data_IF_938487960968
#
_entry.id   IF_938487960968
#
_cell.length_a   1.000
_cell.length_b   1.000
_cell.length_c   1.000
_cell.angle_alpha   90.00
_cell.angle_beta   90.00
_cell.angle_gamma   90.00
#
_symmetry.space_group_name_H-M   'P 1'
#
loop_
_entity.id
_entity.type
_entity.pdbx_description
1 polymer ?
#
# COMPACT_ATOMS: atom_id res chain seq x y z
N UNK A 1 8.73 18.31 12.66
CA UNK A 1 8.37 16.79 12.05
C UNK A 1 8.91 16.32 11.21
N UNK A 2 9.85 15.28 11.23
CA UNK A 2 10.31 14.94 9.82
C UNK A 2 9.57 14.18 9.26
N UNK A 3 9.07 14.94 7.96
CA UNK A 3 8.76 14.34 6.84
C UNK A 3 8.95 13.05 6.23
N UNK A 4 7.80 12.21 6.37
CA UNK A 4 8.04 10.71 6.12
C UNK A 4 8.34 10.77 5.00
N UNK A 5 9.59 10.32 4.46
CA UNK A 5 9.48 9.51 2.72
C UNK A 5 8.47 9.27 1.98
N UNK A 6 7.81 10.03 1.01
CA UNK A 6 6.58 9.95 0.36
C UNK A 6 6.31 8.18 -0.37
N UNK A 7 7.77 7.52 -0.33
CA UNK A 7 7.52 6.00 -0.38
C UNK A 7 7.67 5.13 0.58
N UNK A 8 7.54 5.30 2.15
CA UNK A 8 7.13 4.84 3.29
C UNK A 8 6.01 4.34 3.34
N UNK A 9 6.02 3.07 3.69
CA UNK A 9 4.83 2.14 3.41
C UNK A 9 4.47 2.12 4.91
N UNK A 10 3.53 3.20 5.44
CA UNK A 10 2.65 2.99 7.57
C UNK A 10 2.55 1.60 7.53
N UNK A 11 2.81 1.70 8.71
CA UNK A 11 2.15 0.14 9.32
C UNK A 11 0.82 -0.14 9.40
N UNK A 12 0.51 -1.15 8.89
CA UNK A 12 -1.08 -1.87 8.81
C UNK A 12 -1.98 -1.29 10.11
N UNK A 13 -3.11 0.06 9.25
CA UNK A 13 -4.14 -0.21 10.28
C UNK A 13 -4.55 -1.34 11.08
N UNK A 14 -4.80 -2.40 10.47
CA UNK A 14 -5.71 -3.33 10.82
C UNK A 14 -4.93 -4.06 12.28
N UNK A 15 -3.65 -4.48 12.07
CA UNK A 15 -2.71 -4.79 13.06
C UNK A 15 -1.76 -4.09 13.61
N UNK A 16 -1.74 -3.25 13.56
CA UNK A 16 -0.26 -2.00 13.79
C UNK A 16 0.82 -2.34 13.01
N UNK A 17 1.05 -3.66 12.67
CA UNK A 17 2.50 -4.61 12.03
C UNK A 17 2.96 -3.35 11.07
N UNK A 18 4.57 -3.46 11.27
CA UNK A 18 5.13 -2.83 10.32
C UNK A 18 5.68 -4.31 9.14
N UNK A 19 5.21 -5.06 9.26
CA UNK A 19 5.46 -5.99 8.27
C UNK A 19 4.57 -5.85 7.15
N UNK A 20 4.79 -4.89 6.28
CA UNK A 20 3.89 -4.81 5.18
C UNK A 20 4.90 -4.63 4.45
N UNK A 21 4.46 -4.73 2.69
CA UNK A 21 5.53 -4.65 1.61
C UNK A 21 4.94 -5.01 0.62
N UNK A 22 5.66 -4.74 -0.58
CA UNK A 22 4.76 -4.57 -1.75
C UNK A 22 4.70 -5.77 -2.36
N UNK A 23 3.59 -6.03 -3.20
CA UNK A 23 3.41 -7.39 -3.99
C UNK A 23 3.49 -6.49 -5.59
N UNK A 24 3.43 -7.45 -6.35
CA UNK A 24 3.24 -7.10 -7.90
C UNK A 24 2.96 -8.70 -8.51
N UNK A 25 2.07 -8.62 -9.63
CA UNK A 25 1.74 -9.13 -10.64
C UNK A 25 1.77 -8.96 -11.98
N UNK A 26 1.67 -9.56 -13.13
CA UNK A 26 1.89 -8.87 -14.12
C UNK A 26 0.21 -9.32 -14.64
N UNK A 27 -0.85 -8.31 -15.42
CA UNK A 27 -2.16 -9.45 -15.64
C UNK A 27 -1.43 -9.47 -17.09
N UNK A 28 -2.36 -10.72 -17.58
CA UNK A 28 -2.55 -10.80 -18.76
C UNK A 28 -2.55 -9.46 -20.32
N UNK A 29 -2.62 -9.91 -20.92
CA UNK A 29 -2.33 -8.10 -21.99
C UNK A 29 -1.76 -7.18 -21.58
N UNK A 30 -1.21 -6.55 -20.47
CA UNK A 30 -0.42 -5.94 -19.84
C UNK A 30 1.15 -5.90 -20.40
N UNK A 31 1.96 -4.79 -20.54
CA UNK A 31 3.50 -4.65 -20.60
C UNK A 31 3.87 -4.68 -19.22
N UNK A 32 2.98 -4.17 -18.33
CA UNK A 32 3.65 -3.29 -17.11
C UNK A 32 3.29 -4.30 -15.72
N UNK A 33 4.30 -4.61 -15.22
CA UNK A 33 3.36 -5.14 -13.73
C UNK A 33 2.60 -4.08 -13.39
N UNK A 34 1.59 -4.31 -11.89
CA UNK A 34 0.62 -3.87 -10.99
C UNK A 34 1.06 -4.30 -9.74
N UNK A 35 0.90 -3.48 -8.64
CA UNK A 35 1.46 -2.70 -7.52
C UNK A 35 0.52 -2.86 -6.26
N UNK A 36 0.41 -3.85 -5.19
CA UNK A 36 -0.12 -3.32 -4.04
C UNK A 36 0.42 -3.63 -2.57
N UNK A 37 0.33 -2.65 -1.97
CA UNK A 37 0.60 -3.41 -0.58
C UNK A 37 -0.07 -4.08 0.24
N UNK A 38 0.78 -4.74 0.79
CA UNK A 38 0.04 -6.25 1.70
C UNK A 38 1.09 -6.12 2.47
N UNK A 39 0.35 -6.58 4.04
CA UNK A 39 0.60 -6.55 5.42
C UNK A 39 0.69 -8.43 5.66
N UNK A 40 1.23 -8.86 6.41
CA UNK A 40 1.19 -10.29 6.96
C UNK A 40 0.10 -11.02 7.81
N UNK A 41 -0.60 -10.01 8.04
CA UNK A 41 -2.05 -9.94 8.34
C UNK A 41 -2.95 -10.32 7.70
N UNK A 42 -3.15 -10.44 6.26
CA UNK A 42 -4.20 -10.23 5.39
C UNK A 42 -4.38 -9.42 5.06
N UNK A 43 -4.36 -8.47 5.55
CA UNK A 43 -4.48 -6.80 5.00
C UNK A 43 -3.46 -6.77 3.97
N UNK A 44 -5.00 -6.57 2.79
CA UNK A 44 -4.64 -5.66 1.13
C UNK A 44 -5.19 -4.15 0.52
N UNK A 45 -4.50 -3.59 0.30
CA UNK A 45 -5.11 -2.24 -0.52
C UNK A 45 -6.62 -3.43 -1.96
N UNK A 46 -7.60 -2.54 -2.10
CA UNK A 46 -8.57 -3.90 -2.90
C UNK A 46 -8.02 -3.41 -4.09
N UNK A 47 -7.51 -2.29 -4.56
CA UNK A 47 -6.94 -2.11 -5.87
C UNK A 47 -5.44 -2.03 -6.28
N UNK A 48 -5.53 -2.27 -7.63
CA UNK A 48 -4.19 -2.45 -7.92
C UNK A 48 -3.45 -1.19 -8.46
N UNK A 49 -2.09 -0.85 -8.49
CA UNK A 49 -2.16 0.28 -8.67
C UNK A 49 -0.49 -0.05 -10.17
N UNK A 50 -1.19 1.76 -10.78
CA UNK A 50 0.09 1.13 -11.88
C UNK A 50 1.20 1.37 -11.88
N UNK A 51 1.84 1.97 -10.53
CA UNK A 51 3.37 1.87 -9.99
C UNK A 51 3.50 1.72 -8.72
N UNK A 52 4.91 1.18 -7.61
CA UNK A 52 4.97 1.09 -6.34
C UNK A 52 4.32 2.39 -5.70
N UNK A 53 5.07 4.01 -6.27
CA UNK A 53 4.76 5.02 -5.43
C UNK A 53 3.12 5.34 -5.44
N UNK A 54 2.53 4.76 -6.52
CA UNK A 54 0.80 5.25 -6.46
C UNK A 54 0.29 4.01 -5.07
N UNK A 55 0.72 2.68 -5.41
CA UNK A 55 0.37 1.38 -4.74
C UNK A 55 0.50 1.78 -2.89
N UNK A 56 1.67 2.68 -2.51
CA UNK A 56 1.94 3.37 -1.08
C UNK A 56 1.55 4.52 -0.87
N UNK A 57 1.20 5.23 -1.67
CA UNK A 57 0.51 6.43 -1.44
C UNK A 57 -0.89 5.76 -1.15
N UNK A 58 -1.81 5.09 -2.26
CA UNK A 58 -3.23 4.10 -2.24
C UNK A 58 -3.14 3.62 -0.36
N UNK A 59 -2.70 2.76 -0.03
CA UNK A 59 -2.22 1.95 1.44
C UNK A 59 -1.72 3.29 2.22
N UNK A 60 -1.14 4.20 2.24
CA UNK A 60 -1.37 5.38 3.19
C UNK A 60 -2.19 6.75 3.26
N UNK A 61 -3.04 6.43 2.04
CA UNK A 61 -4.42 7.34 2.22
C UNK A 61 -5.83 7.04 2.90
N UNK A 62 -5.60 5.08 2.97
CA UNK A 62 -6.47 4.65 3.71
C UNK A 62 -6.53 4.58 5.05
N UNK A 63 -5.00 5.51 5.79
CA UNK A 63 -4.80 5.57 6.83
C UNK A 63 -5.55 7.12 7.22
N UNK A 64 -5.86 8.16 6.29
CA UNK A 64 -6.25 9.32 6.50
C UNK A 64 -7.51 9.65 6.70
N UNK A 65 -8.76 8.22 5.63
CA UNK A 65 -9.81 8.32 6.25
C UNK A 65 -10.61 7.53 7.54
N UNK A 66 -9.92 6.46 8.21
CA UNK A 66 -9.79 6.26 9.34
C UNK A 66 -9.26 6.87 11.00
N UNK A 67 -9.14 7.93 10.61
CA UNK A 67 -8.84 9.11 11.64
C UNK A 67 -9.94 9.83 11.68
N UNK A 68 -10.67 10.50 11.15
CA UNK A 68 -12.10 11.39 10.81
C UNK A 68 -13.20 10.84 11.59
N UNK A 69 -13.31 10.15 12.59
CA UNK A 69 -14.31 9.24 13.61
C UNK A 69 -14.28 9.52 14.99
#
# INVERSE_FOLDING_TARGET
MKELDPHTIRPCLACGGTNVHLESMLPPGRRQEVWRVVCSCGQTSQQWSVSQGAAIRAWNRNLACANEL
#
